data_IF_211255245510
#
_entry.id   IF_211255245510
#
_cell.length_a   1.000
_cell.length_b   1.000
_cell.length_c   1.000
_cell.angle_alpha   90.00
_cell.angle_beta   90.00
_cell.angle_gamma   90.00
#
_symmetry.space_group_name_H-M   'P 1'
#
loop_
_entity.id
_entity.type
_entity.pdbx_description
1 polymer ?
#
# COMPACT_ATOMS: atom_id res chain seq x y z
N UNK A 1 -7.15 1.04 -10.41
CA UNK A 1 -6.51 0.63 -9.17
C UNK A 1 -5.00 0.79 -9.06
N UNK A 2 -4.44 1.65 -8.46
CA UNK A 2 -3.20 1.70 -7.68
C UNK A 2 -2.40 1.13 -6.60
N UNK A 3 -1.35 0.28 -6.71
CA UNK A 3 -0.64 -0.59 -5.45
C UNK A 3 0.33 -0.04 -5.66
N UNK A 4 0.45 1.09 -4.20
CA UNK A 4 2.05 2.17 -4.65
C UNK A 4 3.01 0.98 -2.99
N UNK A 5 4.16 0.41 -3.28
CA UNK A 5 5.29 -0.52 -2.40
C UNK A 5 5.93 0.73 -2.31
N UNK A 6 6.19 0.78 -0.83
CA UNK A 6 7.40 1.59 0.25
C UNK A 6 8.04 0.92 0.72
N UNK A 7 9.12 1.54 0.70
CA UNK A 7 10.12 0.75 1.14
C UNK A 7 11.18 2.21 1.94
N UNK A 8 11.39 1.84 3.34
CA UNK A 8 12.09 2.98 4.28
C UNK A 8 11.29 4.36 4.05
N UNK A 9 9.91 4.31 3.77
CA UNK A 9 9.08 5.21 4.02
C UNK A 9 9.26 5.70 2.55
N UNK A 10 9.55 5.73 1.31
CA UNK A 10 9.77 5.80 0.06
C UNK A 10 8.66 5.06 -0.83
N UNK A 11 8.03 5.52 -2.09
CA UNK A 11 7.65 4.69 -3.01
C UNK A 11 8.56 4.64 -3.99
N UNK A 12 8.52 3.28 -3.76
CA UNK A 12 9.93 2.02 -5.22
C UNK A 12 8.74 1.56 -6.19
N UNK A 13 8.17 1.36 -5.92
CA UNK A 13 7.32 0.54 -6.88
C UNK A 13 5.73 0.85 -6.68
N UNK A 14 5.14 0.66 -8.68
CA UNK A 14 3.60 1.33 -8.72
C UNK A 14 3.29 -0.41 -9.45
N UNK A 15 1.96 -0.74 -8.64
CA UNK A 15 1.43 -1.79 -9.19
C UNK A 15 -0.05 -1.57 -9.89
N UNK A 16 -0.67 -1.55 -10.99
CA UNK A 16 -1.89 -1.50 -11.77
C UNK A 16 -2.55 -2.73 -11.31
N UNK A 17 -3.36 -2.66 -10.32
CA UNK A 17 -4.45 -4.35 -9.93
C UNK A 17 -5.69 -3.38 -10.51
N UNK A 18 -6.69 -5.16 -10.75
CA UNK A 18 -7.57 -5.13 -11.64
C UNK A 18 -8.55 -4.10 -10.65
N UNK A 19 -9.55 -3.69 -11.09
CA UNK A 19 -10.77 -3.07 -10.42
C UNK A 19 -11.47 -4.20 -10.05
N UNK A 20 -12.08 -4.26 -8.63
CA UNK A 20 -12.74 -5.08 -7.90
C UNK A 20 -13.20 -4.90 -6.76
N UNK A 21 -13.69 -6.01 -6.24
CA UNK A 21 -14.28 -5.52 -4.47
C UNK A 21 -12.78 -5.27 -3.47
N UNK A 22 -12.88 -4.48 -2.64
CA UNK A 22 -11.39 -4.27 -1.95
C UNK A 22 -11.12 -5.50 -1.08
N UNK A 23 -11.82 -6.83 -1.06
CA UNK A 23 -10.83 -8.29 -0.34
C UNK A 23 -10.15 -8.77 -1.50
N UNK A 24 -10.72 -8.56 -3.16
CA UNK A 24 -10.01 -8.98 -4.17
C UNK A 24 -8.95 -8.12 -4.29
N UNK A 25 -9.00 -7.19 -4.11
CA UNK A 25 -7.49 -6.70 -4.51
C UNK A 25 -6.50 -6.41 -3.13
N UNK A 26 -7.07 -6.36 -2.11
CA UNK A 26 -6.44 -6.65 -0.70
C UNK A 26 -5.41 -8.06 -1.00
N UNK A 27 -6.05 -9.02 -1.71
CA UNK A 27 -6.01 -10.52 -2.05
C UNK A 27 -4.97 -10.19 -2.89
N UNK A 28 -4.93 -9.70 -4.51
CA UNK A 28 -4.24 -9.33 -5.49
C UNK A 28 -2.51 -8.85 -4.86
N UNK A 29 -2.90 -7.72 -4.45
CA UNK A 29 -1.93 -6.69 -3.94
C UNK A 29 -0.89 -7.54 -2.88
N UNK A 30 -1.38 -8.43 -2.08
CA UNK A 30 -0.49 -9.40 -0.85
C UNK A 30 0.27 -10.11 -2.15
N UNK A 31 -0.40 -10.32 -3.23
CA UNK A 31 0.45 -11.82 -3.86
C UNK A 31 1.42 -11.00 -4.75
N UNK A 32 1.26 -10.25 -4.93
CA UNK A 32 2.05 -9.23 -5.69
C UNK A 32 3.41 -8.74 -5.15
N UNK A 33 3.35 -7.99 -4.04
CA UNK A 33 4.06 -8.26 -2.77
C UNK A 33 4.36 -9.50 -2.25
N UNK A 34 4.06 -10.73 -2.24
CA UNK A 34 4.93 -12.10 -2.42
C UNK A 34 5.92 -12.39 -3.38
N UNK A 35 5.31 -11.77 -4.46
CA UNK A 35 6.09 -11.90 -5.95
C UNK A 35 7.27 -11.64 -5.55
N UNK A 36 7.50 -10.19 -5.34
CA UNK A 36 8.67 -9.44 -4.86
C UNK A 36 8.98 -9.48 -3.46
N UNK A 37 9.06 -10.77 -2.74
CA UNK A 37 9.71 -10.73 -1.47
C UNK A 37 11.86 -10.55 -2.04
N UNK A 38 11.86 -10.73 -2.96
CA UNK A 38 13.84 -10.33 -3.43
C UNK A 38 13.46 -9.02 -3.27
N UNK A 39 12.68 -7.83 -3.00
CA UNK A 39 13.28 -6.50 -3.57
C UNK A 39 12.92 -5.78 -1.64
N UNK A 40 12.77 -6.62 -1.12
CA UNK A 40 12.92 -6.17 0.53
C UNK A 40 11.65 -5.16 0.58
N UNK A 41 10.74 -5.04 0.28
CA UNK A 41 9.63 -4.03 0.67
C UNK A 41 9.41 -4.00 1.50
N UNK A 42 8.90 -2.92 2.99
CA UNK A 42 8.67 -2.72 4.01
C UNK A 42 7.02 -2.43 3.83
N UNK A 43 5.83 -2.16 3.02
CA UNK A 43 4.64 -2.37 2.91
C UNK A 43 4.02 -2.23 1.06
N UNK A 44 3.19 -1.82 1.66
CA UNK A 44 2.26 -1.46 0.45
C UNK A 44 0.96 -0.51 0.72
N UNK A 45 0.57 0.24 0.10
CA UNK A 45 -0.62 0.88 -0.11
C UNK A 45 -1.50 0.87 -1.46
N UNK A 46 -2.92 0.61 -1.38
CA UNK A 46 -4.37 0.59 -2.20
C UNK A 46 -4.39 1.68 -2.36
N UNK A 47 -4.91 2.05 -3.55
CA UNK A 47 -5.63 3.49 -3.67
C UNK A 47 -6.53 3.04 -5.22
N UNK A 48 -7.84 3.33 -4.50
CA UNK A 48 -8.74 3.63 -6.17
C UNK A 48 -9.07 4.97 -6.60
N UNK A 49 -8.28 5.52 -7.70
CA UNK A 49 -8.33 6.38 -7.53
C UNK A 49 -8.00 7.46 -6.50
N UNK A 50 -8.96 8.54 -6.25
CA UNK A 50 -8.59 9.75 -5.10
C UNK A 50 -9.15 8.80 -3.44
N UNK A 51 -9.63 7.14 -3.53
CA UNK A 51 -10.06 6.67 -2.29
C UNK A 51 -8.98 6.34 -1.89
N UNK A 52 -8.62 6.00 -0.18
CA UNK A 52 -7.98 5.15 0.00
C UNK A 52 -8.45 3.70 0.32
N UNK A 53 -7.86 2.80 0.09
CA UNK A 53 -8.51 1.28 0.26
C UNK A 53 -7.97 0.68 1.28
N UNK A 54 -6.56 0.24 1.17
CA UNK A 54 -6.32 -0.46 2.21
C UNK A 54 -4.38 0.01 2.34
N UNK A 55 -3.82 0.16 3.42
CA UNK A 55 -2.21 -0.16 3.65
C UNK A 55 -1.97 -1.65 4.70
N UNK A 56 -0.92 -2.15 3.99
CA UNK A 56 -0.05 -2.94 4.61
C UNK A 56 1.15 -2.00 5.88
N UNK A 57 1.03 -2.11 7.15
CA UNK A 57 1.57 -1.77 7.78
C UNK A 57 3.29 -1.77 7.50
N UNK A 58 4.24 -1.40 7.26
CA UNK A 58 5.54 -1.68 7.65
C UNK A 58 5.68 -1.42 9.00
N UNK A 59 5.98 -2.23 9.89
CA UNK A 59 5.92 -1.60 11.36
C UNK A 59 6.96 -0.36 11.65
N UNK A 60 6.13 0.84 12.19
CA UNK A 60 6.73 2.00 11.99
C UNK A 60 5.19 2.33 12.92
N UNK A 61 6.01 3.03 13.85
CA UNK A 61 4.65 3.88 14.79
C UNK A 61 4.14 4.47 14.17
N UNK A 62 2.71 5.05 14.13
CA UNK A 62 2.27 6.10 13.77
C UNK A 62 2.89 7.64 14.15
N UNK A 63 3.61 7.89 13.05
CA UNK A 63 4.03 9.44 13.71
C UNK A 63 3.44 10.17 12.46
N UNK A 64 2.46 11.01 13.37
CA UNK A 64 1.84 12.21 12.73
C UNK A 64 0.95 12.16 11.94
N UNK A 65 -0.41 11.73 12.19
CA UNK A 65 -1.71 12.55 10.99
C UNK A 65 -2.05 12.86 12.70
N UNK A 66 -1.48 14.11 13.48
CA UNK A 66 -1.95 14.88 14.01
C UNK A 66 -2.97 15.77 12.96
N UNK A 67 -3.91 15.49 12.55
CA UNK A 67 -4.45 16.67 11.93
C UNK A 67 -4.70 18.07 12.90
N UNK A 68 -4.13 19.17 12.86
CA UNK A 68 -4.62 19.79 13.82
C UNK A 68 -5.83 20.53 13.56
N UNK A 69 -6.66 21.25 14.85
CA UNK A 69 -8.18 21.91 14.29
C UNK A 69 -7.70 22.68 15.66
N UNK A 70 -7.58 24.31 15.46
CA UNK A 70 -7.25 25.49 16.15
C UNK A 70 -8.37 25.98 16.65
#
# INVERSE_FOLDING_TARGET
MRCYFMRGGRIEGVTFLRSGADSALIEEAKRAFAKQVDQQFDGFEIWDGTRFVYRSEASSPPSGAERGNG
#
